data_IF_751458688725
#
_entry.id   IF_751458688725
#
_cell.length_a   1.000
_cell.length_b   1.000
_cell.length_c   1.000
_cell.angle_alpha   90.00
_cell.angle_beta   90.00
_cell.angle_gamma   90.00
#
_symmetry.space_group_name_H-M   'P 1'
#
loop_
_entity.id
_entity.type
_entity.pdbx_description
1 polymer ?
#
# COMPACT_ATOMS: atom_id res chain seq x y z
N UNK A 1 -20.79 36.30 71.90
CA UNK A 1 -20.17 35.78 70.76
C UNK A 1 -20.98 34.78 70.10
N UNK A 2 -21.33 35.48 68.61
CA UNK A 2 -22.65 35.02 67.68
C UNK A 2 -21.81 33.88 67.37
N UNK A 3 -21.88 32.56 67.89
CA UNK A 3 -21.28 30.95 67.03
C UNK A 3 -22.05 30.86 65.64
N UNK A 4 -23.56 31.97 65.43
CA UNK A 4 -24.25 31.33 63.75
C UNK A 4 -23.33 31.91 62.79
N UNK A 5 -22.42 32.76 63.08
CA UNK A 5 -21.99 33.61 61.64
C UNK A 5 -20.91 32.52 61.18
N UNK A 6 -20.15 31.88 62.56
CA UNK A 6 -19.08 30.87 61.80
C UNK A 6 -19.52 29.48 61.07
N UNK A 7 -21.02 28.86 61.25
CA UNK A 7 -21.72 28.11 60.28
C UNK A 7 -22.14 28.43 59.38
N UNK A 8 -22.67 29.34 58.97
CA UNK A 8 -22.54 29.61 57.50
C UNK A 8 -21.63 30.10 56.55
N UNK A 9 -20.66 30.45 56.90
CA UNK A 9 -18.94 30.88 55.96
C UNK A 9 -18.76 29.22 55.86
N UNK A 10 -18.74 28.11 56.55
CA UNK A 10 -18.03 27.14 56.37
C UNK A 10 -18.69 26.74 54.94
N UNK A 11 -20.00 26.46 55.17
CA UNK A 11 -20.85 25.57 54.13
C UNK A 11 -20.76 26.37 52.69
N UNK A 12 -20.64 27.71 52.95
CA UNK A 12 -20.65 28.36 50.99
C UNK A 12 -18.90 27.80 50.96
N UNK A 13 -18.12 27.80 51.73
CA UNK A 13 -16.56 27.39 51.13
C UNK A 13 -16.63 26.32 50.84
N UNK A 14 -17.41 25.49 51.43
CA UNK A 14 -17.67 23.82 51.53
C UNK A 14 -18.34 23.56 49.78
N UNK A 15 -19.44 24.53 49.43
CA UNK A 15 -20.38 24.23 48.43
C UNK A 15 -19.15 25.02 47.54
N UNK A 16 -18.11 25.64 47.43
CA UNK A 16 -17.42 26.42 46.30
C UNK A 16 -16.62 24.74 46.12
N UNK A 17 -15.60 24.51 46.94
CA UNK A 17 -14.88 23.23 46.49
C UNK A 17 -15.74 22.18 46.26
N UNK A 18 -16.36 22.09 46.44
CA UNK A 18 -17.57 20.51 45.94
C UNK A 18 -17.98 21.16 44.45
N UNK A 19 -18.14 22.06 44.08
CA UNK A 19 -18.38 23.11 42.77
C UNK A 19 -17.20 22.64 42.47
N UNK A 20 -16.54 23.16 42.29
CA UNK A 20 -15.27 23.25 41.69
C UNK A 20 -14.33 21.61 41.13
N UNK A 21 -15.08 20.67 42.23
CA UNK A 21 -14.26 19.60 41.98
C UNK A 21 -15.60 18.98 40.66
N UNK A 22 -16.84 18.75 40.95
CA UNK A 22 -17.98 18.54 40.34
C UNK A 22 -17.54 18.91 38.82
N UNK A 23 -17.12 20.63 38.58
CA UNK A 23 -16.75 21.02 37.56
C UNK A 23 -15.65 19.97 36.65
N UNK A 24 -14.42 20.07 37.22
CA UNK A 24 -13.13 19.47 37.15
C UNK A 24 -13.27 18.18 36.96
N UNK A 25 -14.34 17.29 37.31
CA UNK A 25 -14.29 16.05 37.40
C UNK A 25 -15.22 15.74 35.93
N UNK A 26 -16.28 16.81 35.77
CA UNK A 26 -16.71 16.76 34.75
C UNK A 26 -16.48 16.94 33.00
N UNK A 27 -14.77 18.20 33.08
CA UNK A 27 -14.22 18.10 32.59
C UNK A 27 -13.34 17.21 32.19
N UNK A 28 -12.84 16.65 32.96
CA UNK A 28 -11.99 15.62 33.07
C UNK A 28 -12.81 14.45 32.46
N UNK A 29 -13.69 13.93 33.04
CA UNK A 29 -14.67 13.03 31.97
C UNK A 29 -15.08 12.91 30.50
N UNK A 30 -15.47 14.23 30.63
CA UNK A 30 -15.70 15.00 29.19
C UNK A 30 -14.31 15.27 28.28
N UNK A 31 -13.43 15.45 28.15
CA UNK A 31 -12.34 15.41 27.81
C UNK A 31 -11.79 13.44 27.44
N UNK A 32 -12.16 12.62 28.40
CA UNK A 32 -11.80 11.46 28.26
C UNK A 32 -12.39 11.10 27.94
N UNK A 33 -14.17 11.08 27.59
CA UNK A 33 -14.97 10.58 26.56
C UNK A 33 -14.89 10.65 25.22
N UNK A 34 -14.51 12.34 24.81
CA UNK A 34 -14.14 13.01 23.70
C UNK A 34 -13.16 11.88 22.96
N UNK A 35 -11.69 11.74 23.67
CA UNK A 35 -10.59 11.03 23.38
C UNK A 35 -10.71 9.73 22.77
N UNK A 36 -11.50 8.81 23.65
CA UNK A 36 -12.31 7.56 23.41
C UNK A 36 -13.54 7.26 22.16
N UNK A 37 -13.80 8.13 22.09
CA UNK A 37 -15.29 8.41 20.58
C UNK A 37 -14.23 8.63 19.61
N UNK A 38 -12.95 9.30 19.65
CA UNK A 38 -12.20 9.56 18.55
C UNK A 38 -11.38 7.92 18.01
N UNK A 39 -10.69 7.93 18.80
CA UNK A 39 -10.15 6.31 18.65
C UNK A 39 -11.42 4.97 18.35
N UNK A 40 -12.40 5.56 18.51
CA UNK A 40 -13.36 4.41 17.75
C UNK A 40 -13.26 4.30 16.50
N UNK A 41 -13.73 5.56 16.57
CA UNK A 41 -14.38 6.32 15.17
C UNK A 41 -13.11 5.88 14.03
N UNK A 42 -11.58 6.41 14.36
CA UNK A 42 -10.54 5.72 13.31
C UNK A 42 -10.37 4.59 13.41
N UNK A 43 -10.69 3.60 14.34
CA UNK A 43 -10.57 2.56 14.26
C UNK A 43 -11.39 1.93 13.27
N UNK A 44 -12.86 2.43 13.51
CA UNK A 44 -13.88 1.94 12.14
C UNK A 44 -13.31 2.32 10.80
N UNK A 45 -12.65 3.35 10.57
CA UNK A 45 -12.53 4.03 9.35
C UNK A 45 -11.15 3.02 8.87
N UNK A 46 -10.19 2.76 9.95
CA UNK A 46 -9.42 1.93 9.55
C UNK A 46 -10.03 0.46 9.01
N UNK A 47 -11.10 0.12 9.86
CA UNK A 47 -11.45 -1.20 9.67
C UNK A 47 -12.84 -1.49 8.23
N UNK A 48 -13.16 -0.18 8.02
CA UNK A 48 -14.05 0.16 6.65
C UNK A 48 -12.95 0.22 5.29
N UNK A 49 -12.25 0.87 5.88
CA UNK A 49 -10.47 0.96 4.78
C UNK A 49 -10.31 -0.52 4.65
N UNK A 50 -10.01 -1.68 5.64
CA UNK A 50 -9.45 -2.49 5.35
C UNK A 50 -10.57 -3.22 4.87
N UNK A 51 -12.19 -3.69 4.65
CA UNK A 51 -12.97 -3.82 3.97
C UNK A 51 -13.07 -3.38 2.51
N UNK A 52 -12.87 -2.38 2.14
CA UNK A 52 -13.11 -1.70 0.98
C UNK A 52 -11.58 -2.40 0.23
N UNK A 53 -10.67 -2.87 1.12
CA UNK A 53 -9.63 -3.16 0.28
C UNK A 53 -9.76 -5.03 -0.22
N UNK A 54 -10.44 -5.72 0.68
CA UNK A 54 -11.13 -6.91 0.51
C UNK A 54 -11.73 -7.02 -1.17
N UNK A 55 -12.42 -6.92 -0.80
CA UNK A 55 -14.05 -7.41 -2.27
C UNK A 55 -12.82 -6.41 -3.85
N UNK A 56 -12.06 -5.66 -3.45
CA UNK A 56 -11.21 -4.83 -4.76
C UNK A 56 -10.47 -6.24 -4.76
N UNK A 57 -9.79 -7.19 -3.80
CA UNK A 57 -8.94 -8.38 -4.27
C UNK A 57 -9.47 -9.57 -4.83
N UNK A 58 -10.61 -10.00 -4.22
CA UNK A 58 -11.13 -11.24 -4.70
C UNK A 58 -11.85 -11.59 -6.29
N UNK A 59 -11.79 -10.58 -6.97
CA UNK A 59 -12.27 -11.03 -8.57
C UNK A 59 -11.66 -10.09 -9.76
N UNK A 60 -10.22 -10.25 -9.62
CA UNK A 60 -9.46 -9.51 -10.63
C UNK A 60 -8.36 -10.32 -11.75
N UNK A 61 -9.34 -10.25 -12.88
CA UNK A 61 -8.09 -10.16 -13.85
C UNK A 61 -8.27 -9.62 -14.53
N UNK A 62 -8.22 -7.87 -14.60
CA UNK A 62 -7.96 -6.80 -14.62
C UNK A 62 -7.67 -5.61 -13.44
N UNK A 63 -7.09 -4.98 -13.66
CA UNK A 63 -6.66 -3.69 -12.89
C UNK A 63 -8.44 -2.65 -12.48
N UNK A 64 -8.32 -2.19 -11.14
CA UNK A 64 -9.56 -1.60 -10.68
C UNK A 64 -9.21 -0.80 -9.69
N UNK A 65 -9.77 0.60 -9.77
CA UNK A 65 -9.65 1.78 -9.32
C UNK A 65 -10.63 2.37 -8.30
N UNK A 66 -10.20 2.86 -6.89
CA UNK A 66 -11.29 3.08 -6.08
C UNK A 66 -11.11 3.94 -5.22
N UNK A 67 -11.69 5.20 -5.59
CA UNK A 67 -11.69 6.93 -4.72
C UNK A 67 -12.43 6.82 -3.40
N UNK A 68 -11.43 6.28 -2.40
CA UNK A 68 -12.19 6.84 -0.75
C UNK A 68 -11.78 7.63 -0.19
N UNK A 69 -13.11 8.50 -0.06
CA UNK A 69 -13.53 9.46 0.61
C UNK A 69 -13.36 9.87 2.22
N UNK A 70 -13.33 10.36 2.78
CA UNK A 70 -12.99 10.37 4.26
C UNK A 70 -13.82 11.74 4.37
N UNK A 71 -14.86 11.50 5.60
CA UNK A 71 -15.92 12.49 6.50
C UNK A 71 -14.81 13.59 6.97
N UNK A 72 -13.73 13.61 7.62
CA UNK A 72 -13.22 14.09 8.09
C UNK A 72 -11.35 14.10 7.36
N UNK A 73 -10.35 15.26 7.97
CA UNK A 73 -8.98 14.94 7.06
C UNK A 73 -8.31 13.65 7.90
N UNK A 74 -8.09 13.03 6.79
CA UNK A 74 -7.51 11.55 7.79
C UNK A 74 -5.99 11.45 6.92
N UNK A 75 -4.90 11.30 8.08
CA UNK A 75 -3.90 10.10 7.53
C UNK A 75 -3.99 9.01 7.85
N UNK A 76 -3.96 8.15 6.66
CA UNK A 76 -3.09 6.31 7.02
C UNK A 76 -1.71 6.49 7.28
N UNK A 77 -1.49 5.77 8.00
CA UNK A 77 -0.05 5.16 8.35
C UNK A 77 -0.08 3.52 7.88
N UNK A 78 0.82 3.63 7.08
CA UNK A 78 1.32 2.57 6.11
C UNK A 78 2.68 1.83 7.17
N UNK A 79 2.35 0.73 7.65
CA UNK A 79 4.10 0.15 8.38
C UNK A 79 4.01 -1.23 7.62
N UNK A 80 5.54 -1.56 7.10
CA UNK A 80 5.05 -3.13 6.48
C UNK A 80 6.42 -3.43 7.17
N UNK A 81 6.32 -5.24 7.68
CA UNK A 81 7.30 -5.52 8.55
C UNK A 81 8.17 -7.12 7.65
N UNK A 82 8.87 -6.75 7.20
CA UNK A 82 9.67 -8.27 6.63
C UNK A 82 9.73 -9.79 7.46
N UNK A 83 9.55 -9.71 8.44
CA UNK A 83 9.75 -10.50 9.56
C UNK A 83 8.52 -11.73 9.62
N UNK A 84 9.64 -12.58 9.96
CA UNK A 84 8.53 -14.64 9.55
C UNK A 84 8.35 -14.50 7.91
N UNK A 85 7.43 -15.89 7.82
CA UNK A 85 7.94 -16.82 6.66
C UNK A 85 7.06 -15.21 5.27
N UNK A 86 5.58 -14.68 5.68
CA UNK A 86 5.39 -14.04 4.91
C UNK A 86 5.03 -12.25 5.13
N UNK A 87 6.19 -12.02 5.95
CA UNK A 87 6.13 -11.01 7.17
C UNK A 87 4.32 -10.39 7.17
N UNK A 88 4.32 -9.10 7.80
CA UNK A 88 3.22 -8.51 7.44
C UNK A 88 2.52 -6.89 7.26
N UNK A 89 1.72 -6.69 6.89
CA UNK A 89 1.05 -5.47 6.67
C UNK A 89 0.21 -4.84 7.71
N UNK A 90 0.81 -3.40 8.51
CA UNK A 90 0.07 -2.67 9.09
C UNK A 90 -0.15 -1.71 8.57
N UNK A 91 -1.79 -1.21 8.88
CA UNK A 91 -2.57 0.01 8.51
C UNK A 91 -2.81 0.43 9.73
N UNK A 92 -2.60 1.86 10.48
CA UNK A 92 -3.29 2.87 11.11
C UNK A 92 -4.31 4.01 10.62
N UNK A 93 -4.98 4.75 11.21
CA UNK A 93 -5.27 6.21 10.73
C UNK A 93 -5.45 7.01 11.41
N UNK A 94 -5.28 8.00 11.70
CA UNK A 94 -5.92 9.22 12.26
C UNK A 94 -7.00 10.48 11.98
N UNK A 95 -7.78 10.72 12.64
CA UNK A 95 -8.54 11.82 11.80
C UNK A 95 -8.12 13.19 12.80
N UNK A 96 -8.00 14.23 11.79
CA UNK A 96 -8.23 15.63 12.39
C UNK A 96 -9.60 16.01 12.66
N UNK A 97 -10.03 16.41 13.85
CA UNK A 97 -11.70 16.76 14.17
C UNK A 97 -11.39 18.54 14.52
N UNK A 98 -12.72 18.93 15.07
CA UNK A 98 -12.48 20.38 15.42
C UNK A 98 -11.35 20.45 16.44
N UNK A 99 -10.51 21.81 15.46
CA UNK A 99 -9.68 21.82 16.39
C UNK A 99 -7.83 21.31 15.82
N UNK A 100 -7.04 22.41 15.06
CA UNK A 100 -6.25 21.85 14.52
C UNK A 100 -5.01 20.72 14.38
N UNK A 101 -5.78 20.07 15.50
CA UNK A 101 -4.76 18.47 15.92
C UNK A 101 -5.01 17.81 15.60
N UNK A 102 -4.22 16.53 14.90
CA UNK A 102 -4.36 15.07 14.79
C UNK A 102 -4.83 14.82 15.95
N UNK A 103 -5.86 13.23 16.18
CA UNK A 103 -5.90 12.33 16.44
C UNK A 103 -4.79 11.55 17.41
N UNK A 104 -5.07 10.35 18.29
CA UNK A 104 -4.18 9.83 18.09
C UNK A 104 -4.32 8.53 17.46
N UNK A 105 -3.41 7.62 17.08
CA UNK A 105 -3.29 7.00 16.04
C UNK A 105 -4.05 5.52 16.47
N UNK A 106 -5.28 5.08 15.27
CA UNK A 106 -6.03 3.76 15.75
C UNK A 106 -5.45 2.75 16.29
N UNK A 107 -6.09 1.82 16.43
CA UNK A 107 -5.51 0.48 16.60
C UNK A 107 -5.41 0.28 15.27
N UNK A 108 -4.02 -0.43 15.14
CA UNK A 108 -2.68 -0.94 14.18
C UNK A 108 -3.88 -2.15 13.58
N UNK A 109 -4.71 -2.48 12.42
CA UNK A 109 -4.36 -3.27 11.80
C UNK A 109 -3.86 -4.34 11.04
N UNK A 110 -3.75 -5.33 11.29
CA UNK A 110 -2.13 -6.59 10.80
C UNK A 110 -2.96 -7.19 9.98
N UNK A 111 -2.37 -7.10 8.80
CA UNK A 111 -3.18 -8.59 7.87
C UNK A 111 -1.11 -9.07 7.14
N UNK A 112 -1.74 -10.26 6.68
CA UNK A 112 -0.34 -11.22 6.13
C UNK A 112 -0.77 -11.62 4.68
N UNK A 113 -1.52 -11.28 3.82
CA UNK A 113 -1.90 -11.45 2.40
C UNK A 113 -1.87 -10.22 1.64
N UNK A 114 -2.05 -8.90 2.48
CA UNK A 114 -1.92 -7.73 2.21
C UNK A 114 -0.96 -7.34 1.78
N UNK A 115 -0.87 -6.76 0.23
CA UNK A 115 0.37 -5.83 -0.08
C UNK A 115 0.21 -4.62 -0.94
N UNK A 116 0.56 -3.39 0.59
CA UNK A 116 0.24 -2.33 0.33
C UNK A 116 1.50 -1.62 0.19
N UNK A 117 1.68 -0.54 -1.11
CA UNK A 117 2.49 0.27 -1.92
C UNK A 117 1.28 2.01 -1.49
N UNK A 118 1.84 2.49 -0.66
CA UNK A 118 1.74 4.12 -0.61
C UNK A 118 3.20 4.36 0.53
N UNK A 119 2.81 5.54 0.48
CA UNK A 119 3.89 6.41 1.49
C UNK A 119 4.17 5.75 2.98
N UNK A 120 4.53 6.06 3.88
CA UNK A 120 4.72 5.73 4.90
C UNK A 120 3.34 6.62 5.99
N UNK A 121 3.06 7.72 5.40
CA UNK A 121 2.03 8.48 5.85
C UNK A 121 1.14 8.74 4.29
N UNK A 122 -0.22 8.86 4.51
CA UNK A 122 -0.89 9.51 3.27
C UNK A 122 -1.78 9.70 3.95
N UNK A 123 -1.86 11.44 3.62
CA UNK A 123 -2.59 12.22 4.31
C UNK A 123 -3.89 12.67 2.98
N UNK A 124 -5.06 13.10 3.66
CA UNK A 124 -6.41 14.08 3.04
C UNK A 124 -7.74 13.70 3.41
N UNK A 125 -8.27 14.22 2.53
CA UNK A 125 -9.93 13.68 2.62
C UNK A 125 -10.21 12.39 1.75
N UNK A 126 -9.37 12.79 0.76
CA UNK A 126 -9.52 11.58 -0.17
C UNK A 126 -8.16 11.38 -0.49
N UNK A 127 -8.15 9.62 -0.53
CA UNK A 127 -6.81 8.56 -1.03
C UNK A 127 -7.30 8.13 -2.08
N UNK A 128 -6.64 7.39 -3.02
CA UNK A 128 -7.25 6.99 -4.41
C UNK A 128 -6.01 5.47 -4.10
N UNK A 129 -7.05 4.31 -4.57
CA UNK A 129 -6.15 3.03 -4.66
C UNK A 129 -6.55 2.23 -5.60
N UNK A 130 -5.40 1.95 -6.17
CA UNK A 130 -5.53 0.98 -7.52
C UNK A 130 -5.10 -0.42 -7.15
N UNK A 131 -5.84 -1.12 -7.36
CA UNK A 131 -5.40 -2.56 -6.94
C UNK A 131 -5.24 -3.55 -8.16
N UNK A 132 -3.50 -4.00 -8.78
CA UNK A 132 -3.25 -4.88 -10.13
C UNK A 132 -2.86 -6.14 -9.69
N UNK A 133 -3.66 -7.25 -10.19
CA UNK A 133 -2.81 -8.42 -10.53
C UNK A 133 -1.07 -8.22 -10.58
N UNK A 134 -0.20 -8.96 -9.60
CA UNK A 134 1.38 -9.10 -10.53
C UNK A 134 1.24 -10.55 -10.13
N UNK A 135 1.52 -10.63 -11.58
CA UNK A 135 2.27 -12.24 -11.74
C UNK A 135 3.75 -12.39 -12.64
N UNK A 136 4.11 -13.28 -11.91
CA UNK A 136 5.58 -13.56 -12.46
C UNK A 136 6.39 -14.75 -11.69
N UNK A 137 6.13 -16.08 -12.33
CA UNK A 137 5.62 -16.62 -13.33
C UNK A 137 4.26 -16.72 -13.64
N UNK A 138 3.94 -16.93 -12.36
CA UNK A 138 2.34 -17.28 -12.12
C UNK A 138 1.86 -15.79 -11.26
N UNK A 139 0.71 -16.26 -10.94
CA UNK A 139 0.02 -14.75 -10.04
C UNK A 139 0.61 -15.21 -8.61
N UNK A 140 0.82 -14.03 -8.22
CA UNK A 140 1.70 -14.05 -6.73
C UNK A 140 0.25 -13.07 -5.92
N UNK A 141 -0.04 -12.22 -5.90
CA UNK A 141 -0.80 -11.60 -5.13
C UNK A 141 -1.35 -10.43 -6.05
N UNK A 142 -2.45 -9.87 -5.50
CA UNK A 142 -2.88 -8.68 -5.89
C UNK A 142 -2.17 -7.60 -5.27
N UNK A 143 -1.57 -6.16 -5.57
CA UNK A 143 -1.26 -5.18 -5.20
C UNK A 143 -1.29 -3.96 -4.98
N UNK A 144 -1.94 -3.59 -3.58
CA UNK A 144 -3.04 -2.22 -3.29
C UNK A 144 -2.36 -1.28 -3.62
N UNK A 145 -2.20 -0.41 -4.59
CA UNK A 145 -1.31 1.05 -4.37
C UNK A 145 -2.28 2.05 -4.11
N UNK A 146 -2.16 2.90 -2.67
CA UNK A 146 -2.55 4.11 -1.99
C UNK A 146 -1.35 5.29 -2.35
N UNK A 147 -2.53 6.01 -2.46
CA UNK A 147 -1.34 7.73 -2.76
C UNK A 147 -2.80 8.91 -2.51
N UNK A 148 -2.65 9.78 -1.89
CA UNK A 148 -2.91 10.79 -1.68
C UNK A 148 -1.94 11.85 -2.74
N UNK A 149 -3.15 12.95 -2.91
CA UNK A 149 -2.25 14.17 -3.86
C UNK A 149 -2.10 14.03 -5.09
N UNK A 150 -1.75 14.99 -5.91
CA UNK A 150 -2.07 15.14 -7.37
C UNK A 150 -0.60 15.17 -7.97
N UNK A 151 -0.54 14.50 -8.74
CA UNK A 151 0.73 14.03 -9.44
C UNK A 151 0.34 14.31 -11.20
N UNK A 152 1.95 14.34 -11.52
CA UNK A 152 2.09 15.06 -12.98
C UNK A 152 3.02 13.89 -13.79
N UNK A 153 2.80 13.20 -14.53
CA UNK A 153 3.66 12.22 -15.59
C UNK A 153 4.02 12.78 -16.45
N UNK A 154 4.83 13.02 -16.82
CA UNK A 154 5.98 13.95 -17.69
C UNK A 154 6.57 12.65 -18.37
N UNK A 155 6.04 12.50 -20.11
CA UNK A 155 6.40 11.37 -21.06
C UNK A 155 6.21 10.53 -20.44
N UNK A 156 4.88 9.96 -19.95
CA UNK A 156 4.93 8.80 -19.69
C UNK A 156 4.79 7.55 -20.96
N UNK A 157 5.28 6.45 -20.83
CA UNK A 157 5.06 5.25 -21.88
C UNK A 157 3.74 4.93 -22.48
N UNK A 158 3.72 4.87 -23.56
CA UNK A 158 2.15 4.73 -24.07
C UNK A 158 0.97 3.90 -23.02
N UNK A 159 1.38 2.44 -22.81
CA UNK A 159 0.64 1.70 -21.86
C UNK A 159 0.41 2.32 -20.14
N UNK A 160 1.69 3.22 -19.99
CA UNK A 160 0.69 3.75 -18.80
C UNK A 160 0.09 4.30 -18.57
N UNK A 161 0.41 5.90 -20.51
CA UNK A 161 -0.87 6.42 -20.73
C UNK A 161 -2.19 6.08 -20.58
N UNK A 162 -2.23 4.97 -21.61
CA UNK A 162 -3.88 4.66 -21.57
C UNK A 162 -4.19 3.90 -20.56
N UNK A 163 -3.38 2.76 -19.57
CA UNK A 163 -3.67 2.99 -18.40
C UNK A 163 -4.58 4.01 -17.10
N UNK A 164 -3.50 5.06 -17.20
CA UNK A 164 -4.06 5.94 -16.33
C UNK A 164 -5.52 6.75 -16.91
N UNK A 165 -5.79 6.81 -18.28
CA UNK A 165 -6.69 7.21 -19.03
C UNK A 165 -7.89 6.65 -19.07
N UNK A 166 -7.72 5.11 -19.26
CA UNK A 166 -8.48 3.78 -18.96
C UNK A 166 -9.00 3.90 -16.93
N UNK A 167 -8.45 4.61 -16.20
CA UNK A 167 -8.46 4.38 -15.11
C UNK A 167 -9.54 5.76 -14.78
N UNK A 168 -9.43 6.70 -15.88
CA UNK A 168 -10.29 8.02 -15.52
C UNK A 168 -11.82 7.83 -16.21
N UNK A 169 -11.83 6.88 -17.57
CA UNK A 169 -12.88 6.92 -18.43
C UNK A 169 -13.98 5.91 -17.58
N UNK A 170 -13.94 5.30 -16.71
CA UNK A 170 -15.21 4.50 -16.15
C UNK A 170 -16.26 5.50 -15.06
N UNK A 171 -16.24 6.72 -15.71
CA UNK A 171 -17.21 7.64 -14.77
C UNK A 171 -16.09 7.93 -13.76
N UNK A 172 -15.15 7.94 -12.94
CA UNK A 172 -14.39 8.60 -11.87
C UNK A 172 -13.78 9.99 -12.48
N UNK A 173 -14.41 11.05 -12.21
CA UNK A 173 -13.57 12.33 -12.57
C UNK A 173 -11.71 12.58 -11.90
N UNK A 174 -11.45 11.89 -11.47
CA UNK A 174 -10.72 12.56 -10.59
C UNK A 174 -9.48 10.86 -10.23
N UNK A 175 -8.48 10.84 -10.93
CA UNK A 175 -7.87 9.94 -10.49
C UNK A 175 -6.03 10.49 -9.98
N UNK A 176 -6.09 11.74 -9.39
CA UNK A 176 -5.31 12.26 -9.24
C UNK A 176 -4.13 12.16 -10.05
N UNK A 177 -4.24 11.75 -11.28
CA UNK A 177 -2.99 11.69 -11.69
C UNK A 177 -3.07 12.75 -13.34
N UNK A 178 -2.05 13.23 -13.47
CA UNK A 178 -2.32 14.40 -14.94
C UNK A 178 -1.15 14.07 -15.91
N UNK A 179 -1.77 13.80 -17.14
CA UNK A 179 -0.17 13.51 -18.03
C UNK A 179 0.72 14.61 -18.89
N UNK A 180 1.39 14.84 -19.51
CA UNK A 180 2.03 16.35 -19.94
C UNK A 180 2.95 15.53 -21.01
N UNK A 181 3.28 16.42 -21.15
CA UNK A 181 4.28 16.19 -22.27
C UNK A 181 5.68 17.41 -21.98
N UNK A 182 5.66 17.99 -21.15
CA UNK A 182 6.80 18.66 -20.17
C UNK A 182 6.38 19.06 -18.94
N UNK A 183 7.23 19.27 -18.48
CA UNK A 183 7.80 19.92 -16.85
C UNK A 183 6.60 21.18 -16.55
N UNK A 184 7.46 22.00 -17.57
CA UNK A 184 5.88 23.62 -17.61
C UNK A 184 5.13 23.69 -17.54
N UNK A 185 4.51 22.07 -18.29
CA UNK A 185 2.56 21.98 -18.35
C UNK A 185 2.28 21.28 -17.05
N UNK A 186 2.74 21.08 -15.95
CA UNK A 186 2.52 19.88 -15.02
C UNK A 186 1.63 21.38 -13.86
N UNK A 187 0.68 21.27 -13.16
CA UNK A 187 0.07 22.25 -11.85
C UNK A 187 1.37 22.15 -10.86
N UNK A 188 1.13 23.64 -10.42
CA UNK A 188 2.32 24.33 -9.36
C UNK A 188 2.43 23.70 -8.31
N UNK A 189 1.38 22.18 -8.01
CA UNK A 189 1.50 21.65 -7.02
C UNK A 189 1.53 20.25 -6.95
N UNK A 190 1.69 19.54 -7.88
CA UNK A 190 2.04 18.43 -8.58
C UNK A 190 3.35 17.92 -8.30
N UNK A 191 3.39 16.59 -7.89
CA UNK A 191 4.41 15.82 -7.79
C UNK A 191 5.01 15.62 -9.30
N UNK A 192 5.87 15.65 -9.22
CA UNK A 192 6.54 15.40 -10.84
C UNK A 192 7.16 14.54 -11.12
N UNK A 193 6.71 13.03 -12.04
CA UNK A 193 7.10 11.66 -12.33
C UNK A 193 8.19 11.79 -14.04
N UNK A 194 8.87 11.81 -13.89
CA UNK A 194 10.06 12.36 -15.26
C UNK A 194 10.12 10.76 -16.03
N UNK A 195 9.39 10.32 -16.86
CA UNK A 195 10.15 9.17 -17.46
C UNK A 195 11.44 9.35 -18.28
N UNK A 196 11.80 8.56 -18.26
CA UNK A 196 13.25 8.77 -18.76
C UNK A 196 14.12 9.96 -19.47
N UNK A 197 13.63 10.82 -18.33
CA UNK A 197 14.21 12.36 -17.98
C UNK A 197 14.38 12.74 -16.62
N UNK A 198 15.29 13.47 -16.85
CA UNK A 198 16.07 14.20 -15.25
C UNK A 198 15.16 15.52 -14.78
N UNK A 199 14.94 15.65 -13.84
CA UNK A 199 14.62 17.04 -13.15
C UNK A 199 13.22 17.14 -12.61
N UNK A 200 12.50 15.68 -12.40
CA UNK A 200 11.29 16.01 -11.15
C UNK A 200 11.97 15.37 -10.30
N UNK A 201 10.63 15.55 -9.21
CA UNK A 201 11.12 14.99 -8.12
C UNK A 201 11.32 13.06 -7.62
N UNK A 202 10.32 12.74 -8.97
CA UNK A 202 10.73 11.23 -8.78
C UNK A 202 11.09 11.16 -10.49
N UNK A 203 12.29 10.21 -10.54
CA UNK A 203 12.93 10.03 -11.51
C UNK A 203 12.58 8.56 -12.24
N UNK A 204 11.86 8.00 -13.16
CA UNK A 204 12.17 6.88 -13.80
C UNK A 204 12.53 6.75 -14.86
N UNK A 205 13.10 5.39 -14.91
CA UNK A 205 14.17 4.73 -16.29
C UNK A 205 13.99 3.90 -16.51
N UNK A 206 13.10 3.30 -17.61
CA UNK A 206 12.77 2.49 -17.95
C UNK A 206 13.36 1.69 -19.25
N UNK A 207 13.47 0.49 -19.40
CA UNK A 207 14.10 -0.31 -20.20
C UNK A 207 12.98 -1.83 -20.63
N UNK A 208 12.91 -1.95 -21.79
CA UNK A 208 12.58 -2.95 -22.46
C UNK A 208 10.94 -2.52 -23.14
N UNK A 209 10.19 -3.36 -23.32
CA UNK A 209 8.78 -3.26 -24.08
C UNK A 209 7.85 -3.49 -23.48
N UNK A 210 6.51 -3.23 -23.62
CA UNK A 210 5.09 -3.20 -22.74
C UNK A 210 5.20 -4.10 -22.24
N UNK A 211 5.49 -5.49 -22.72
CA UNK A 211 4.97 -6.59 -21.47
C UNK A 211 6.13 -7.13 -21.15
N UNK A 212 7.33 -6.32 -20.60
CA UNK A 212 8.31 -6.50 -19.78
C UNK A 212 9.24 -5.54 -19.72
N UNK A 213 8.19 -4.72 -18.94
CA UNK A 213 8.85 -3.28 -18.74
C UNK A 213 9.70 -3.55 -17.57
N UNK A 214 10.74 -2.87 -17.47
CA UNK A 214 11.61 -3.65 -16.36
C UNK A 214 12.47 -1.75 -16.10
N UNK A 215 13.03 -1.80 -14.66
CA UNK A 215 13.86 -0.26 -14.91
C UNK A 215 14.14 0.04 -13.57
N UNK A 216 14.68 1.13 -13.19
CA UNK A 216 14.77 1.89 -12.02
C UNK A 216 14.15 3.35 -11.75
N UNK A 217 13.57 3.52 -10.30
CA UNK A 217 13.40 4.67 -9.92
C UNK A 217 14.09 5.67 -9.22
N UNK A 218 14.01 6.43 -8.93
CA UNK A 218 15.05 7.45 -8.31
C UNK A 218 14.47 8.51 -7.84
N UNK A 219 14.26 8.57 -6.45
CA UNK A 219 13.55 9.72 -5.89
C UNK A 219 14.40 9.54 -3.89
N UNK A 220 14.25 10.95 -3.66
CA UNK A 220 15.05 11.52 -2.46
C UNK A 220 16.22 10.91 -2.35
N UNK A 221 17.10 10.94 -3.62
CA UNK A 221 18.61 10.31 -3.40
C UNK A 221 18.32 8.62 -3.18
N UNK A 222 17.58 7.99 -3.11
CA UNK A 222 17.46 6.47 -3.54
C UNK A 222 17.46 6.03 -4.44
N UNK A 223 17.27 5.08 -5.02
CA UNK A 223 16.69 4.02 -5.74
C UNK A 223 16.26 2.37 -5.99
N UNK A 224 15.11 2.53 -6.50
CA UNK A 224 14.23 0.91 -5.89
C UNK A 224 14.74 0.63 -7.94
N UNK A 225 14.29 -1.25 -7.74
CA UNK A 225 14.07 -1.34 -9.34
C UNK A 225 12.58 -2.41 -9.25
N UNK A 226 12.06 -2.27 -10.96
CA UNK A 226 10.56 -2.85 -10.61
C UNK A 226 10.88 -3.43 -11.70
N UNK A 227 10.12 -4.40 -12.30
CA UNK A 227 9.26 -4.84 -12.95
C UNK A 227 8.07 -5.53 -13.42
N UNK A 228 7.41 -5.22 -14.30
CA UNK A 228 6.09 -4.81 -14.74
C UNK A 228 5.96 -3.79 -14.52
N UNK A 229 4.62 -3.47 -15.25
CA UNK A 229 3.49 -2.08 -14.91
C UNK A 229 3.01 -1.72 -13.38
N UNK A 230 2.88 -3.14 -12.84
CA UNK A 230 2.13 -3.22 -11.46
C UNK A 230 2.83 -2.64 -10.43
N UNK A 231 4.44 -2.86 -10.73
CA UNK A 231 5.29 -2.45 -9.84
C UNK A 231 6.03 -1.31 -9.94
N UNK A 232 6.01 -0.65 -11.28
CA UNK A 232 6.15 0.14 -11.32
C UNK A 232 5.68 1.01 -10.88
N UNK A 233 4.36 1.49 -10.93
CA UNK A 233 3.56 2.12 -10.27
C UNK A 233 3.32 2.15 -8.93
N UNK A 234 3.38 0.57 -8.33
CA UNK A 234 4.01 0.84 -6.88
C UNK A 234 5.12 1.23 -6.66
N UNK A 235 6.16 1.64 -7.32
CA UNK A 235 7.52 2.10 -6.72
C UNK A 235 7.43 3.76 -6.91
N UNK A 236 6.78 3.99 -7.89
CA UNK A 236 6.23 5.80 -8.38
C UNK A 236 5.63 6.07 -6.81
N UNK A 237 4.79 5.21 -6.42
CA UNK A 237 3.63 5.95 -5.13
C UNK A 237 4.23 5.38 -3.68
N UNK A 238 5.11 4.78 -3.99
CA UNK A 238 5.54 4.02 -2.54
C UNK A 238 7.05 4.77 -2.07
N UNK A 239 6.71 4.94 -0.59
CA UNK A 239 8.55 5.50 -0.05
C UNK A 239 9.42 4.03 -0.12
N UNK A 240 10.85 4.64 -0.31
CA UNK A 240 11.59 3.25 -0.57
C UNK A 240 11.84 2.38 0.24
N UNK A 241 11.95 2.64 1.85
CA UNK A 241 11.54 1.48 2.40
C UNK A 241 10.40 0.77 2.74
N UNK A 242 9.15 1.34 1.87
CA UNK A 242 7.88 0.42 2.12
C UNK A 242 8.04 -0.13 1.12
N UNK A 243 8.15 -0.03 0.10
CA UNK A 243 8.67 -0.46 -1.72
C UNK A 243 9.29 -1.94 -1.52
N UNK A 244 10.62 -1.87 -0.69
CA UNK A 244 11.61 -2.89 -0.62
C UNK A 244 11.10 -3.75 0.42
N UNK A 245 10.49 -3.53 1.55
CA UNK A 245 9.61 -4.48 2.60
C UNK A 245 8.77 -5.23 1.57
N UNK A 246 7.65 -4.70 1.24
CA UNK A 246 6.78 -5.23 0.29
C UNK A 246 7.33 -6.33 -0.70
N UNK A 247 8.48 -5.47 -1.36
CA UNK A 247 9.22 -7.00 -2.58
C UNK A 247 9.82 -7.57 -1.83
N UNK A 248 10.21 -7.94 -0.67
CA UNK A 248 10.50 -8.93 -0.14
C UNK A 248 9.31 -9.72 0.55
N UNK A 249 8.50 -9.20 0.79
CA UNK A 249 7.54 -9.68 1.02
C UNK A 249 6.63 -10.68 0.14
N UNK A 250 6.78 -10.20 -1.10
CA UNK A 250 5.99 -11.00 -2.06
C UNK A 250 7.20 -12.02 -2.92
N UNK A 251 8.12 -11.64 -2.98
CA UNK A 251 9.15 -12.84 -2.74
C UNK A 251 9.13 -13.87 -2.15
N UNK A 252 8.98 -13.42 -0.40
CA UNK A 252 8.86 -14.91 0.03
C UNK A 252 7.04 -15.80 -0.28
N UNK A 253 6.50 -14.70 -0.52
CA UNK A 253 5.16 -15.65 -1.17
C UNK A 253 5.68 -16.63 -2.61
N UNK A 254 6.42 -15.72 -3.08
CA UNK A 254 6.46 -16.37 -4.63
C UNK A 254 7.56 -17.27 -4.28
N UNK A 255 8.37 -17.91 -3.35
CA UNK A 255 8.76 -18.96 -2.85
C UNK A 255 8.18 -19.60 -2.91
N UNK A 256 6.97 -19.59 -1.78
CA UNK A 256 6.14 -20.51 -1.16
C UNK A 256 5.07 -20.89 -2.25
N UNK A 257 4.43 -20.19 -3.09
CA UNK A 257 4.25 -20.59 -4.17
C UNK A 257 4.81 -21.19 -5.50
N UNK A 258 5.84 -21.36 -5.24
CA UNK A 258 6.83 -21.76 -6.12
C UNK A 258 7.18 -23.77 -5.39
N UNK A 259 7.34 -23.47 -4.29
CA UNK A 259 7.67 -25.06 -3.60
C UNK A 259 5.91 -25.76 -3.44
N UNK A 260 4.91 -24.74 -3.71
CA UNK A 260 3.66 -25.71 -4.06
C UNK A 260 3.91 -26.23 -5.37
N UNK A 261 4.06 -25.20 -6.55
CA UNK A 261 4.21 -25.78 -7.70
C UNK A 261 5.17 -26.28 -8.64
N UNK A 262 6.40 -26.60 -7.07
CA UNK A 262 7.27 -27.83 -7.42
C UNK A 262 6.45 -29.58 -6.72
N UNK A 263 5.90 -29.64 -5.89
CA UNK A 263 5.16 -30.30 -5.47
C UNK A 263 3.85 -31.12 -6.59
N UNK A 264 3.70 -29.92 -7.06
CA UNK A 264 2.40 -30.42 -8.18
C UNK A 264 3.63 -30.77 -9.59
N UNK A 265 4.41 -30.82 -10.04
CA UNK A 265 5.00 -31.03 -10.76
C UNK A 265 5.66 -32.28 -10.21
N UNK A 266 5.94 -32.58 -9.66
CA UNK A 266 6.60 -33.85 -9.43
C UNK A 266 5.45 -34.97 -8.97
N UNK A 267 4.02 -34.37 -9.06
CA UNK A 267 2.94 -35.29 -8.51
C UNK A 267 2.39 -35.87 -9.93
N UNK A 268 2.69 -34.83 -11.08
CA UNK A 268 2.38 -34.65 -12.17
C UNK A 268 3.07 -36.04 -13.38
N UNK A 269 4.16 -35.98 -13.08
CA UNK A 269 5.57 -37.02 -13.23
C UNK A 269 5.44 -38.52 -12.75
N UNK A 270 5.12 -38.23 -11.78
CA UNK A 270 4.62 -39.60 -11.04
C UNK A 270 3.28 -39.97 -11.58
N UNK A 271 2.39 -39.48 -12.24
CA UNK A 271 0.98 -39.48 -13.18
C UNK A 271 1.22 -39.82 -14.41
N UNK A 272 2.77 -39.74 -15.10
CA UNK A 272 2.85 -39.57 -16.24
C UNK A 272 3.20 -38.93 -17.15
N UNK A 273 2.82 -37.17 -16.75
CA UNK A 273 2.54 -36.35 -16.78
C UNK A 273 3.94 -35.62 -17.02
N UNK A 274 5.23 -35.71 -17.75
CA UNK A 274 6.29 -35.09 -18.01
C UNK A 274 6.63 -33.42 -18.41
N UNK A 275 7.37 -32.79 -17.38
CA UNK A 275 6.92 -31.45 -17.35
C UNK A 275 8.50 -30.86 -16.93
N UNK A 276 9.53 -31.29 -16.53
CA UNK A 276 10.89 -30.84 -16.38
C UNK A 276 11.06 -29.87 -15.59
N UNK A 277 10.04 -29.41 -14.82
CA UNK A 277 9.92 -27.91 -14.28
C UNK A 277 10.54 -28.16 -12.58
N UNK A 278 10.58 -29.03 -12.37
CA UNK A 278 10.94 -29.00 -10.71
C UNK A 278 11.80 -28.48 -10.32
N UNK A 279 13.29 -28.84 -11.33
CA UNK A 279 14.64 -27.93 -10.73
C UNK A 279 14.41 -26.93 -10.84
N UNK A 280 13.63 -26.30 -12.19
CA UNK A 280 13.55 -24.70 -12.32
C UNK A 280 12.81 -24.28 -11.45
N UNK A 281 11.78 -24.66 -10.82
CA UNK A 281 11.06 -24.58 -9.55
C UNK A 281 11.43 -24.22 -8.39
N UNK A 282 12.56 -24.99 -8.20
CA UNK A 282 13.38 -25.22 -6.76
C UNK A 282 14.30 -24.23 -6.81
N UNK A 283 14.90 -24.14 -7.77
CA UNK A 283 15.88 -22.90 -7.91
C UNK A 283 15.23 -21.33 -8.01
N UNK A 284 13.73 -21.26 -8.73
CA UNK A 284 13.46 -20.34 -8.34
C UNK A 284 12.76 -19.94 -6.85
N UNK A 285 12.43 -21.01 -6.09
CA UNK A 285 12.48 -20.95 -4.94
C UNK A 285 13.35 -20.51 -3.88
N UNK A 286 14.22 -20.65 -4.63
CA UNK A 286 15.90 -20.58 -3.85
C UNK A 286 16.35 -18.77 -4.14
N UNK A 287 15.97 -18.51 -5.51
CA UNK A 287 16.08 -17.04 -5.90
C UNK A 287 15.34 -15.89 -5.18
N UNK A 288 14.14 -16.50 -4.79
CA UNK A 288 13.03 -15.86 -4.03
C UNK A 288 13.47 -15.32 -2.95
N UNK A 289 15.05 -15.90 -2.12
CA UNK A 289 15.20 -15.23 -0.62
C UNK A 289 15.96 -13.86 -0.98
N UNK A 290 15.55 -12.95 -1.16
CA UNK A 290 16.07 -11.68 -1.85
C UNK A 290 16.14 -10.72 -0.39
N UNK A 291 17.02 -9.45 -0.91
CA UNK A 291 17.20 -8.72 -0.08
C UNK A 291 17.03 -7.26 -0.15
N UNK A 292 16.38 -6.99 -1.65
CA UNK A 292 16.10 -5.95 -2.06
C UNK A 292 15.43 -6.01 -3.28
N UNK A 293 15.30 -5.10 -3.70
CA UNK A 293 14.30 -5.29 -5.56
C UNK A 293 15.57 -5.05 -6.57
N UNK A 294 16.92 -4.71 -6.51
CA UNK A 294 17.86 -5.08 -7.23
C UNK A 294 18.25 -6.59 -7.45
N UNK A 295 18.13 -7.23 -6.39
CA UNK A 295 18.56 -8.67 -6.28
C UNK A 295 16.95 -9.19 -7.19
N UNK A 296 15.99 -8.89 -6.55
CA UNK A 296 15.00 -9.60 -7.42
C UNK A 296 14.84 -9.20 -8.70
N UNK A 297 15.49 -8.25 -9.49
CA UNK A 297 15.57 -7.81 -10.64
C UNK A 297 16.58 -8.94 -11.24
N UNK A 298 17.57 -8.97 -11.05
CA UNK A 298 18.62 -9.42 -11.58
C UNK A 298 18.37 -10.98 -11.57
N UNK A 299 17.88 -11.72 -10.21
CA UNK A 299 17.87 -13.19 -10.26
C UNK A 299 16.68 -13.66 -10.74
N UNK A 300 15.60 -13.55 -9.93
CA UNK A 300 14.28 -13.97 -9.84
C UNK A 300 12.79 -13.69 -11.18
N UNK A 301 13.42 -12.40 -11.53
CA UNK A 301 12.52 -12.18 -13.04
C UNK A 301 12.90 -13.10 -14.20
N UNK A 302 14.33 -13.38 -14.47
CA UNK A 302 15.26 -13.96 -15.15
C UNK A 302 14.50 -15.81 -15.56
N UNK A 303 14.42 -15.79 -13.82
CA UNK A 303 14.27 -17.37 -13.83
C UNK A 303 12.77 -17.71 -14.36
N UNK A 304 12.01 -16.46 -13.59
CA UNK A 304 10.54 -16.51 -14.02
C UNK A 304 10.60 -16.45 -15.44
N UNK A 305 11.09 -15.96 -16.21
CA UNK A 305 10.95 -15.80 -17.45
C UNK A 305 11.23 -16.72 -18.19
N UNK A 306 12.27 -17.86 -17.49
CA UNK A 306 12.68 -18.99 -17.97
C UNK A 306 11.21 -19.86 -17.62
N UNK A 307 11.10 -20.06 -16.50
CA UNK A 307 9.76 -21.39 -16.27
C UNK A 307 8.46 -20.42 -16.79
N UNK A 308 8.24 -19.36 -17.43
CA UNK A 308 6.88 -19.20 -17.78
C UNK A 308 7.28 -19.83 -19.60
N UNK A 309 7.81 -19.07 -20.03
CA UNK A 309 8.27 -19.96 -21.49
C UNK A 309 8.33 -21.62 -21.44
N UNK A 310 9.27 -21.94 -20.54
CA UNK A 310 9.14 -23.66 -20.36
C UNK A 310 7.82 -24.15 -20.51
N UNK A 311 7.15 -23.71 -19.67
CA UNK A 311 5.80 -24.04 -18.93
C UNK A 311 4.33 -23.74 -20.18
N UNK A 312 4.56 -22.75 -20.61
CA UNK A 312 4.06 -22.92 -21.65
C UNK A 312 4.00 -23.46 -22.69
N UNK A 313 5.11 -24.02 -23.35
CA UNK A 313 5.75 -25.04 -24.09
C UNK A 313 5.06 -26.05 -23.98
N UNK A 314 4.52 -26.47 -22.65
CA UNK A 314 3.98 -27.86 -22.34
C UNK A 314 2.57 -27.89 -22.63
N UNK A 315 1.90 -28.54 -24.00
CA UNK A 315 1.14 -28.51 -24.32
C UNK A 315 -0.29 -29.16 -23.22
N UNK A 316 0.12 -30.24 -22.57
CA UNK A 316 -0.87 -31.20 -21.44
C UNK A 316 -0.54 -31.41 -20.55
N UNK A 317 0.56 -30.81 -19.54
CA UNK A 317 1.43 -31.02 -18.28
C UNK A 317 1.51 -29.91 -17.70
N UNK A 318 0.86 -28.67 -18.00
CA UNK A 318 0.97 -27.24 -17.51
C UNK A 318 1.10 -27.22 -16.24
N UNK A 319 1.96 -26.82 -15.13
CA UNK A 319 2.23 -26.66 -13.84
C UNK A 319 1.11 -25.64 -13.20
N UNK A 320 1.26 -24.31 -14.17
CA UNK A 320 0.25 -23.04 -13.65
C UNK A 320 -0.18 -22.49 -15.25
#
# INVERSE_FOLDING_TARGET
MNKKGIEMAFSWIFAIIAGAVILFSAIYITTKMIGTERKVSDTLVAAELDNLLHPIETNLEDSKYVNIRFVDETRVFNNCSAKGVFGKQQISTASKLIGNDWGEQSVRKTSFNKYIFSRGVEEGKKIHAIVKPFEMPFKIADLTILYGGNYCFVNPPSDIEDEINDLSGDGVQDVGVNISTSLSACPQNAETVCFNMIGCDTNVNTLGSSSNIQGSISKDGETVYYYGGSLLLAAIFSDTEIYECQIKRLMSRAGELGAVYAKKATYLEGSGCSNNLVQDLQSFVVASAINNSHEFVQQVVNLANDLEERNGNIAKCKVF
#
